data_IF_890080535971
#
_entry.id   IF_890080535971
#
_cell.length_a   1.000
_cell.length_b   1.000
_cell.length_c   1.000
_cell.angle_alpha   90.00
_cell.angle_beta   90.00
_cell.angle_gamma   90.00
#
_symmetry.space_group_name_H-M   'P 1'
#
loop_
_entity.id
_entity.type
_entity.pdbx_description
1 polymer ?
#
# COMPACT_ATOMS: atom_id res chain seq x y z
N UNK A 1 8.44 0.72 -20.00
CA UNK A 1 7.45 -0.64 -20.46
C UNK A 1 6.63 -0.52 -19.34
N UNK A 2 5.91 0.41 -18.69
CA UNK A 2 5.02 0.64 -18.00
C UNK A 2 4.58 -0.89 -17.36
N UNK A 3 4.95 -1.96 -16.15
CA UNK A 3 3.97 -2.84 -15.87
C UNK A 3 2.58 -2.71 -15.57
N UNK A 4 1.78 -2.97 -16.14
CA UNK A 4 0.64 -2.94 -16.37
C UNK A 4 -0.20 -3.32 -14.92
N UNK A 5 -0.23 -2.28 -14.43
CA UNK A 5 -1.12 -2.43 -12.79
C UNK A 5 -2.48 -3.15 -12.79
N UNK A 6 -2.59 -4.15 -12.00
CA UNK A 6 -4.20 -4.65 -12.34
C UNK A 6 -4.91 -3.71 -11.27
N UNK A 7 -6.33 -3.55 -12.10
CA UNK A 7 -7.24 -2.42 -10.79
C UNK A 7 -6.98 -3.22 -9.40
N UNK A 8 -6.80 -4.08 -9.10
CA UNK A 8 -6.65 -4.30 -7.49
C UNK A 8 -5.58 -3.74 -7.23
N UNK A 9 -4.59 -4.25 -7.73
CA UNK A 9 -3.37 -3.26 -7.53
C UNK A 9 -2.84 -1.97 -7.41
N UNK A 10 -3.58 -1.34 -8.76
CA UNK A 10 -4.00 0.16 -8.45
C UNK A 10 -4.68 0.94 -7.31
N UNK A 11 -5.66 0.00 -7.13
CA UNK A 11 -6.79 0.52 -5.43
C UNK A 11 -5.73 0.21 -4.42
N UNK A 12 -4.69 -0.90 -4.23
CA UNK A 12 -3.99 -1.27 -3.20
C UNK A 12 -3.12 0.43 -3.17
N UNK A 13 -2.09 -0.06 -4.06
CA UNK A 13 -1.23 1.27 -4.37
C UNK A 13 -2.23 3.14 -3.85
N UNK A 14 -3.02 2.97 -4.15
CA UNK A 14 -3.91 4.49 -3.88
C UNK A 14 -4.32 4.41 -2.73
N UNK A 15 -5.14 3.44 -2.12
CA UNK A 15 -4.94 2.98 -0.75
C UNK A 15 -3.78 3.24 0.45
N UNK A 16 -2.82 2.41 -0.17
CA UNK A 16 -1.42 2.33 0.74
C UNK A 16 -0.96 4.20 0.55
N UNK A 17 -1.01 5.33 -0.50
CA UNK A 17 -0.64 6.55 -0.69
C UNK A 17 -1.58 7.09 -0.11
N UNK A 18 -3.02 6.93 0.38
CA UNK A 18 -3.80 7.61 1.15
C UNK A 18 -3.36 7.37 3.05
N UNK A 19 -2.87 6.39 2.57
CA UNK A 19 -2.77 6.17 4.24
C UNK A 19 -3.17 5.17 4.66
N UNK A 20 -2.09 3.65 5.27
CA UNK A 20 -2.98 2.37 6.14
C UNK A 20 -2.39 2.20 7.22
N UNK A 21 -3.19 1.71 8.07
CA UNK A 21 -2.29 1.22 9.74
C UNK A 21 -2.90 -0.06 9.91
N UNK A 22 -1.83 -0.58 10.39
CA UNK A 22 -2.37 -2.21 10.73
C UNK A 22 -2.84 -2.11 12.25
N UNK A 23 -4.04 -2.86 12.30
CA UNK A 23 -4.51 -3.02 13.25
C UNK A 23 -4.62 -4.79 13.47
N UNK A 24 -5.50 -5.08 14.46
CA UNK A 24 -5.54 -6.46 14.95
C UNK A 24 -6.10 -7.09 13.49
N UNK A 25 -6.18 -8.51 12.75
CA UNK A 25 -6.23 -8.90 11.60
C UNK A 25 -5.74 -8.10 10.72
N UNK A 26 -5.18 -7.15 10.05
CA UNK A 26 -4.44 -6.82 8.92
C UNK A 26 -4.08 -4.97 9.04
N UNK A 27 -4.15 -4.45 7.57
CA UNK A 27 -3.84 -3.38 6.98
C UNK A 27 -5.31 -2.52 7.35
N UNK A 28 -5.54 -1.07 7.33
CA UNK A 28 -6.84 -0.33 6.99
C UNK A 28 -6.69 0.96 6.67
N UNK A 29 -7.11 1.37 5.25
CA UNK A 29 -7.20 2.57 5.12
C UNK A 29 -7.92 3.45 6.15
N UNK A 30 -7.87 5.05 6.22
CA UNK A 30 -8.23 5.93 7.07
C UNK A 30 -10.62 5.45 7.08
N UNK A 31 -10.68 5.01 5.88
CA UNK A 31 -12.05 4.59 5.80
C UNK A 31 -12.30 3.77 7.12
N UNK A 32 -11.62 2.52 7.37
CA UNK A 32 -11.59 1.57 8.02
C UNK A 32 -11.80 0.46 6.87
N UNK A 33 -11.38 0.60 5.21
CA UNK A 33 -11.11 -0.25 4.70
C UNK A 33 -10.84 -1.29 4.69
N UNK A 34 -10.49 -2.54 5.06
CA UNK A 34 -9.64 -3.63 4.55
C UNK A 34 -8.29 -3.16 3.41
N UNK A 35 -7.06 -3.13 3.46
CA UNK A 35 -6.13 -3.41 2.40
C UNK A 35 -5.87 -4.72 1.86
N UNK A 36 -6.71 -4.89 0.54
CA UNK A 36 -6.28 -6.48 0.18
C UNK A 36 -4.58 -6.61 0.31
N UNK A 37 -4.09 -7.51 1.00
CA UNK A 37 -2.70 -8.22 1.66
C UNK A 37 -1.65 -8.56 0.09
N UNK A 38 -2.64 -9.33 -1.06
CA UNK A 38 -2.16 -9.90 -2.14
C UNK A 38 -1.53 -8.81 -2.85
N UNK A 39 -2.34 -8.19 -2.81
CA UNK A 39 -1.96 -6.49 -3.99
C UNK A 39 -0.67 -6.02 -3.27
N UNK A 40 -1.37 -5.90 -1.92
CA UNK A 40 0.01 -4.99 -1.20
C UNK A 40 1.31 -5.32 -1.39
N UNK A 41 1.53 -7.24 -1.29
CA UNK A 41 2.55 -7.76 -1.56
C UNK A 41 3.53 -8.12 -2.45
N UNK A 42 2.54 -7.86 -3.94
CA UNK A 42 2.81 -7.65 -5.25
C UNK A 42 3.29 -6.33 -5.03
N UNK A 43 2.88 -5.04 -4.76
CA UNK A 43 3.60 -3.56 -4.66
C UNK A 43 5.28 -4.17 -4.08
N UNK A 44 5.24 -4.35 -3.02
CA UNK A 44 6.32 -4.56 -2.01
C UNK A 44 7.04 -5.62 -2.73
N UNK A 45 6.97 -7.12 -3.67
CA UNK A 45 7.62 -7.43 -4.16
C UNK A 45 8.38 -6.48 -5.70
N UNK A 46 7.55 -5.78 -5.75
CA UNK A 46 7.75 -4.95 -7.05
C UNK A 46 8.89 -3.54 -6.53
N UNK A 47 9.10 -3.49 -4.79
CA UNK A 47 9.85 -1.98 -4.15
C UNK A 47 9.24 -1.06 -4.42
N UNK A 48 7.97 -1.26 -4.23
CA UNK A 48 7.26 0.19 -4.53
C UNK A 48 6.08 0.71 -3.08
N UNK A 49 6.22 -0.73 -2.51
CA UNK A 49 5.82 -0.28 -1.28
C UNK A 49 6.76 -0.63 -0.32
N UNK A 50 6.64 -0.27 1.19
CA UNK A 50 7.45 -0.74 1.90
C UNK A 50 6.92 -1.06 3.54
N UNK A 51 7.12 -1.46 4.34
CA UNK A 51 6.42 -2.11 6.11
C UNK A 51 7.45 -1.61 6.91
N UNK A 52 6.76 -0.57 7.72
CA UNK A 52 7.59 -0.60 8.76
C UNK A 52 6.76 -0.89 10.37
N UNK A 53 7.37 -1.63 11.59
CA UNK A 53 6.54 -1.94 12.66
C UNK A 53 6.52 -0.34 13.57
N UNK A 54 5.71 0.19 13.79
CA UNK A 54 5.84 0.95 14.90
C UNK A 54 5.71 0.21 16.36
N UNK A 55 6.72 0.50 17.49
CA UNK A 55 6.95 0.48 18.53
C UNK A 55 7.31 -1.23 19.10
N UNK A 56 7.52 -1.91 18.12
CA UNK A 56 8.19 -3.28 18.20
C UNK A 56 7.04 -4.41 18.27
N UNK A 57 5.72 -4.01 18.21
CA UNK A 57 4.20 -4.65 18.34
C UNK A 57 4.08 -5.01 16.78
N UNK A 58 4.03 -6.97 16.49
CA UNK A 58 4.06 -6.72 15.07
C UNK A 58 2.76 -6.37 14.56
N UNK A 59 1.36 -6.11 15.53
CA UNK A 59 0.38 -5.71 14.99
C UNK A 59 0.27 -4.51 14.64
N UNK A 60 0.83 -3.26 14.92
CA UNK A 60 1.04 -2.12 14.98
C UNK A 60 2.09 -1.56 13.63
N UNK A 61 2.46 -1.87 12.55
CA UNK A 61 2.88 -1.06 11.33
C UNK A 61 2.64 -0.65 10.64
N UNK A 62 2.87 -0.02 9.70
CA UNK A 62 2.28 0.88 8.52
C UNK A 62 2.92 0.76 7.13
N UNK A 63 2.24 0.69 6.58
CA UNK A 63 3.02 0.46 4.88
C UNK A 63 3.22 2.03 4.40
N UNK A 64 4.07 2.14 3.42
CA UNK A 64 4.22 3.32 2.81
C UNK A 64 4.92 3.71 1.34
N UNK A 65 4.73 4.34 0.47
CA UNK A 65 5.38 4.15 -0.82
C UNK A 65 6.80 4.54 -0.78
N UNK A 66 7.28 3.46 -1.50
CA UNK A 66 8.80 4.44 -1.97
C UNK A 66 8.58 5.81 -2.93
N UNK A 67 10.21 6.26 -2.96
CA UNK A 67 10.17 7.52 -4.11
C UNK A 67 9.25 6.33 -5.42
N UNK A 68 9.47 5.37 -5.84
CA UNK A 68 9.55 4.20 -7.28
C UNK A 68 7.42 4.83 -6.93
N UNK A 69 7.04 4.22 -5.77
CA UNK A 69 5.65 3.85 -5.15
C UNK A 69 4.71 4.98 -5.30
N UNK A 70 5.35 6.36 -4.96
CA UNK A 70 4.73 7.77 -4.97
C UNK A 70 4.72 7.90 -6.33
N UNK A 71 5.93 7.90 -7.09
CA UNK A 71 5.64 8.66 -8.99
C UNK A 71 4.89 7.17 -9.28
N UNK A 72 4.43 6.16 -9.37
CA UNK A 72 3.25 5.33 -9.65
C UNK A 72 1.79 5.84 -9.51
N UNK A 73 1.50 6.04 -7.61
CA UNK A 73 0.63 6.48 -7.03
C UNK A 73 0.09 7.87 -8.11
N UNK A 74 1.13 8.26 -8.03
CA UNK A 74 0.66 10.11 -8.95
C UNK A 74 0.02 9.43 -10.08
N UNK A 75 1.01 8.79 -10.94
CA UNK A 75 0.01 8.46 -12.56
C UNK A 75 -1.03 7.71 -12.05
N UNK A 76 -1.79 6.93 -11.05
CA UNK A 76 -2.68 6.21 -11.01
C UNK A 76 -3.66 7.18 -10.36
N UNK A 77 -3.78 8.37 -10.05
CA UNK A 77 -4.65 9.64 -9.55
C UNK A 77 -5.35 9.64 -10.51
N UNK A 78 -7.04 9.69 -10.49
CA UNK A 78 -8.05 10.15 -11.21
C UNK A 78 -8.42 11.58 -11.61
N UNK A 79 -8.24 11.83 -12.67
CA UNK A 79 -7.79 13.16 -13.23
C UNK A 79 -9.10 13.75 -13.00
#
# INVERSE_FOLDING_TARGET
>A
MAESLTPRMKRALLQIGYGVFGREGGFYDEGGERLDLRSANALCRRGWVMYYTIGGAPVSGRLDLTDEGWRMFEECQPR
#
